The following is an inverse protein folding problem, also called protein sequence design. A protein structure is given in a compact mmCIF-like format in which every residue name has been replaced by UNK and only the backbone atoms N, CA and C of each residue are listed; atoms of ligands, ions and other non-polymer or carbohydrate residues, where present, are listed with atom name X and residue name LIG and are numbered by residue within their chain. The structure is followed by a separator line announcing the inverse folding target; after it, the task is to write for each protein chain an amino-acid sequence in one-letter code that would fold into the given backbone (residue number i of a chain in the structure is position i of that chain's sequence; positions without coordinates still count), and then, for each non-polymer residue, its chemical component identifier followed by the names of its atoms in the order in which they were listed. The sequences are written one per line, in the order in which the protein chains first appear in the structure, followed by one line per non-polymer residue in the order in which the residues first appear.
data_IF_018576434119
#
_entry.id   IF_018576434119
#
_cell.length_a   1.000
_cell.length_b   1.000
_cell.length_c   1.000
_cell.angle_alpha   90.00
_cell.angle_beta   90.00
_cell.angle_gamma   90.00
#
_symmetry.space_group_name_H-M   'P 1'
#
loop_
_entity.id
_entity.type
_entity.pdbx_description
1 polymer ?
#
# COMPACT_ATOMS: atom_id res chain seq x y z
N UNK A 1 -13.69 20.66 -0.56
CA UNK A 1 -12.97 21.72 0.88
C UNK A 1 -12.78 20.48 1.92
N UNK A 2 -14.31 20.03 2.08
CA UNK A 2 -13.87 19.27 3.17
C UNK A 2 -12.86 18.58 3.64
N UNK A 3 -12.67 17.61 2.34
CA UNK A 3 -11.02 16.42 2.24
C UNK A 3 -10.03 17.63 2.92
N UNK A 4 -10.09 18.30 2.27
CA UNK A 4 -8.71 19.32 2.98
C UNK A 4 -8.65 19.48 4.49
N UNK A 5 -9.53 20.13 4.67
CA UNK A 5 -9.88 20.49 5.65
C UNK A 5 -10.41 19.20 6.53
N UNK A 6 -10.49 18.35 6.55
CA UNK A 6 -10.46 16.92 7.39
C UNK A 6 -9.13 16.61 7.34
N UNK A 7 -8.06 16.19 6.24
CA UNK A 7 -6.87 16.36 6.20
C UNK A 7 -5.96 17.27 7.49
N UNK A 8 -6.36 18.65 7.47
CA UNK A 8 -5.78 19.75 7.95
C UNK A 8 -6.50 19.22 9.69
N UNK A 9 -6.85 18.97 10.06
CA UNK A 9 -6.85 18.67 11.26
C UNK A 9 -6.92 17.22 11.82
N UNK A 10 -6.74 16.20 10.89
CA UNK A 10 -6.11 15.11 11.24
C UNK A 10 -4.71 15.56 11.36
N UNK A 11 -3.86 16.01 10.62
CA UNK A 11 -2.50 16.35 10.86
C UNK A 11 -2.09 17.04 12.29
N UNK A 12 -3.16 18.54 12.97
CA UNK A 12 -3.36 18.81 13.92
C UNK A 12 -3.62 18.11 15.18
N UNK A 13 -4.52 16.93 15.11
CA UNK A 13 -4.49 15.76 15.61
C UNK A 13 -3.63 15.01 16.11
N UNK A 14 -2.82 14.43 14.99
CA UNK A 14 -1.70 14.00 15.24
C UNK A 14 -0.12 14.61 16.03
N UNK A 15 -0.05 15.86 15.69
CA UNK A 15 0.74 16.76 16.31
C UNK A 15 0.07 16.84 17.79
N UNK A 16 -0.80 17.07 18.11
CA UNK A 16 -0.66 17.46 19.56
C UNK A 16 -0.93 15.66 20.36
N UNK A 17 -1.17 14.91 19.49
CA UNK A 17 -1.10 13.60 20.48
C UNK A 17 0.42 13.15 20.67
N UNK A 18 1.32 13.96 19.38
CA UNK A 18 3.11 13.84 19.27
C UNK A 18 3.48 14.43 20.44
N UNK A 19 3.08 15.84 20.68
CA UNK A 19 3.39 16.44 21.85
C UNK A 19 3.28 15.93 23.21
N UNK A 20 1.93 15.32 23.12
CA UNK A 20 1.23 15.02 24.49
C UNK A 20 2.15 13.99 24.97
N UNK A 21 2.67 12.64 23.88
CA UNK A 21 3.24 11.38 23.99
C UNK A 21 4.40 11.73 24.74
N UNK A 22 5.08 12.43 23.78
CA UNK A 22 6.54 13.14 24.05
C UNK A 22 6.84 13.48 25.51
N UNK A 23 5.56 14.56 25.81
CA UNK A 23 6.13 14.81 27.11
C UNK A 23 5.15 14.12 28.23
N UNK A 24 5.13 13.13 28.14
CA UNK A 24 4.46 11.91 29.13
C UNK A 24 5.52 11.06 29.19
N UNK A 25 6.50 11.23 28.16
CA UNK A 25 7.60 9.66 28.31
C UNK A 25 9.01 10.29 27.83
N UNK A 26 9.22 11.00 28.57
CA UNK A 26 11.16 11.47 28.68
C UNK A 26 11.95 10.72 28.57
N UNK A 27 11.97 9.42 28.73
CA UNK A 27 12.78 8.45 29.35
C UNK A 27 13.69 7.97 28.23
N UNK A 28 14.60 7.03 28.21
CA UNK A 28 15.19 6.20 27.07
C UNK A 28 14.66 4.69 27.27
N UNK A 29 14.86 4.09 26.39
CA UNK A 29 14.57 2.43 26.33
C UNK A 29 15.83 2.16 26.03
N UNK A 30 16.40 0.72 26.72
CA UNK A 30 17.73 0.46 26.43
C UNK A 30 16.99 -0.90 25.25
N UNK A 31 17.97 -1.02 24.43
CA UNK A 31 17.52 -2.22 23.17
C UNK A 31 18.45 -2.94 23.11
N UNK A 32 18.55 -4.14 23.63
CA UNK A 32 19.54 -4.73 22.64
C UNK A 32 19.48 -5.57 21.63
N UNK A 33 20.19 -4.91 20.43
CA UNK A 33 19.93 -5.90 19.12
C UNK A 33 20.82 -6.81 19.01
N UNK A 34 21.54 -7.46 19.71
CA UNK A 34 22.46 -8.64 20.08
C UNK A 34 23.68 -8.43 19.37
N UNK A 35 23.79 -7.21 18.76
CA UNK A 35 25.45 -7.08 18.37
C UNK A 35 25.99 -5.56 18.77
N UNK A 36 25.39 -4.91 19.81
CA UNK A 36 25.10 -4.11 20.53
C UNK A 36 24.13 -3.44 20.83
N UNK A 37 24.25 -2.65 22.09
CA UNK A 37 22.89 -1.80 22.94
C UNK A 37 23.30 -0.49 22.35
N UNK A 38 21.79 -0.23 22.27
CA UNK A 38 21.66 0.98 21.84
C UNK A 38 20.14 1.65 23.08
N UNK A 39 20.56 3.37 23.64
CA UNK A 39 19.54 3.89 24.15
C UNK A 39 18.86 4.88 23.82
N UNK A 40 17.91 5.20 22.57
CA UNK A 40 17.22 5.90 21.79
C UNK A 40 16.52 6.47 22.84
N UNK A 41 15.62 7.89 22.92
CA UNK A 41 14.64 8.05 23.45
C UNK A 41 13.28 7.66 23.14
N UNK A 42 12.41 7.00 24.19
CA UNK A 42 10.97 6.85 23.89
C UNK A 42 10.42 6.87 22.38
N UNK A 43 9.90 8.34 22.48
CA UNK A 43 9.80 8.68 21.32
C UNK A 43 10.10 8.85 19.91
N UNK A 44 11.37 8.75 19.79
CA UNK A 44 12.51 8.34 18.52
C UNK A 44 12.74 7.21 18.34
N UNK A 45 12.45 5.72 19.15
CA UNK A 45 12.26 4.68 18.96
C UNK A 45 10.92 4.19 18.84
N UNK A 46 9.65 4.64 19.43
CA UNK A 46 8.57 4.43 18.61
C UNK A 46 8.39 5.33 17.71
N UNK A 47 8.73 6.46 17.15
CA UNK A 47 8.85 7.03 15.75
C UNK A 47 8.93 6.01 14.67
N UNK A 48 10.51 5.56 14.71
CA UNK A 48 11.16 4.55 14.31
C UNK A 48 10.22 3.52 13.80
N UNK A 49 9.81 2.70 14.88
CA UNK A 49 9.25 1.41 14.87
C UNK A 49 8.24 1.82 14.09
N UNK A 50 7.49 2.72 13.98
CA UNK A 50 6.04 3.53 13.69
C UNK A 50 6.32 3.63 11.87
N UNK A 51 7.30 4.69 11.74
CA UNK A 51 7.68 4.86 10.30
C UNK A 51 8.07 3.42 9.21
N UNK A 52 8.87 2.24 9.92
CA UNK A 52 9.30 1.40 9.52
C UNK A 52 8.12 0.29 9.39
N UNK A 53 7.43 0.13 10.00
CA UNK A 53 6.37 -0.52 10.11
C UNK A 53 5.14 0.04 9.08
N UNK A 54 5.15 1.26 9.00
CA UNK A 54 3.85 1.92 7.59
C UNK A 54 4.96 1.80 6.43
N UNK A 55 6.36 1.68 6.39
CA UNK A 55 6.67 1.58 4.90
C UNK A 55 6.88 0.22 4.39
N UNK A 56 6.76 -0.47 5.44
CA UNK A 56 6.84 -2.32 5.37
C UNK A 56 4.80 -2.57 4.74
N UNK A 57 4.27 -2.07 5.95
CA UNK A 57 2.27 -2.01 4.87
C UNK A 57 2.49 -1.43 3.72
N UNK A 58 3.08 -0.66 3.50
CA UNK A 58 2.65 0.55 2.36
C UNK A 58 3.38 -0.42 0.99
N UNK A 59 4.27 -1.06 1.02
CA UNK A 59 5.31 -2.01 0.44
C UNK A 59 4.52 -3.25 0.01
N UNK A 60 4.18 -3.86 1.02
CA UNK A 60 3.41 -4.98 1.11
C UNK A 60 1.81 -4.87 0.09
N UNK A 61 1.16 -3.74 0.23
CA UNK A 61 0.09 -3.36 -0.77
C UNK A 61 0.42 -3.01 -2.03
N UNK A 62 1.21 -2.25 -1.89
CA UNK A 62 2.16 -1.77 -3.79
C UNK A 62 2.47 -3.17 -4.27
N UNK A 63 2.92 -4.22 -3.73
CA UNK A 63 2.89 -5.50 -4.12
C UNK A 63 1.55 -6.34 -4.35
N UNK A 64 0.49 -6.45 -3.88
CA UNK A 64 -0.59 -7.08 -3.70
C UNK A 64 -1.48 -6.34 -5.30
N UNK A 65 -1.39 -4.60 -5.25
CA UNK A 65 -1.77 -4.10 -5.87
C UNK A 65 -1.28 -4.47 -7.40
N UNK A 66 0.20 -3.98 -7.20
CA UNK A 66 0.57 -4.36 -8.32
C UNK A 66 0.39 -6.05 -9.11
N UNK A 67 -0.26 -7.12 -8.31
CA UNK A 67 -0.84 -8.38 -8.85
C UNK A 67 -2.01 -8.28 -9.37
N UNK A 68 -2.85 -7.81 -8.80
CA UNK A 68 -4.07 -7.31 -8.97
C UNK A 68 -4.46 -6.24 -10.62
N UNK A 69 -2.85 -5.45 -10.65
CA UNK A 69 -2.88 -4.70 -11.69
C UNK A 69 -2.93 -5.48 -12.75
N UNK A 70 -1.64 -6.60 -12.86
CA UNK A 70 -1.25 -7.38 -13.89
C UNK A 70 -2.59 -8.36 -13.89
N UNK A 71 -2.93 -9.18 -12.88
CA UNK A 71 -4.67 -9.70 -13.39
C UNK A 71 -5.72 -9.25 -14.12
N UNK A 72 -6.15 -8.03 -14.14
CA UNK A 72 -6.74 -7.02 -14.70
C UNK A 72 -6.14 -7.09 -16.43
N UNK A 73 -4.83 -6.60 -16.19
CA UNK A 73 -4.34 -6.44 -17.85
C UNK A 73 -4.66 -8.27 -18.68
N UNK A 74 -4.21 -9.03 -17.58
CA UNK A 74 -4.12 -10.21 -18.24
C UNK A 74 -5.83 -10.93 -18.88
N UNK A 75 -7.02 -11.05 -17.55
CA UNK A 75 -8.28 -11.14 -18.16
C UNK A 75 -8.45 -9.63 -19.23
N UNK A 76 -8.09 -8.44 -19.24
CA UNK A 76 -8.66 -7.59 -20.54
C UNK A 76 -8.08 -8.40 -21.73
N UNK A 77 -6.75 -8.66 -21.98
CA UNK A 77 -6.40 -9.42 -23.09
C UNK A 77 -6.94 -10.39 -23.56
N UNK A 78 -7.26 -11.35 -22.45
CA UNK A 78 -8.11 -13.12 -22.98
C UNK A 78 -9.47 -12.24 -23.44
N UNK A 79 -10.39 -11.80 -22.82
CA UNK A 79 -11.76 -10.84 -23.20
C UNK A 79 -11.52 -10.96 -24.67
N UNK A 80 -10.58 -9.62 -24.89
CA UNK A 80 -10.65 -9.64 -26.42
C UNK A 80 -10.06 -10.59 -27.31
N UNK A 81 -9.51 -11.31 -26.86
CA UNK A 81 -9.03 -12.63 -28.15
C UNK A 81 -9.99 -13.26 -28.08
N UNK A 82 -10.95 -13.77 -27.33
CA UNK A 82 -12.07 -14.64 -27.61
C UNK A 82 -12.95 -13.87 -28.14
N UNK A 83 -12.89 -12.74 -27.67
CA UNK A 83 -14.09 -11.63 -28.76
C UNK A 83 -14.44 -11.93 -29.95
N UNK A 84 -12.21 -11.67 -29.94
CA UNK A 84 -11.51 -11.88 -31.80
C UNK A 84 -12.38 -12.84 -32.60
N UNK A 85 -11.91 -14.03 -32.01
CA UNK A 85 -12.03 -15.61 -32.39
C UNK A 85 -13.85 -15.72 -32.82
N UNK A 86 -14.24 -15.21 -31.90
CA UNK A 86 -16.01 -15.54 -31.62
C UNK A 86 -16.54 -14.51 -33.23
N UNK A 87 -15.72 -13.52 -33.45
CA UNK A 87 -16.46 -12.58 -34.21
C UNK A 87 -15.30 -13.08 -35.69
N UNK A 88 -14.18 -13.93 -35.89
CA UNK A 88 -13.47 -14.27 -36.77
C UNK A 88 -14.15 -15.89 -37.42
N UNK A 89 -14.75 -16.47 -36.49
CA UNK A 89 -15.79 -18.00 -36.28
C UNK A 89 -17.39 -17.32 -37.41
N UNK A 90 -17.92 -16.20 -36.64
CA UNK A 90 -18.85 -15.79 -37.46
C UNK A 90 -18.83 -15.21 -38.92
N UNK A 91 -17.49 -14.58 -38.75
CA UNK A 91 -17.65 -14.54 -40.43
C UNK A 91 -16.49 -15.22 -41.18
N UNK A 92 -16.98 -16.74 -40.43
CA UNK A 92 -15.73 -17.35 -42.04
C UNK A 92 -17.24 -17.71 -42.86
N UNK A 93 -17.06 -17.76 -43.92
CA UNK A 93 -17.69 -18.11 -45.18
C UNK A 93 -18.44 -19.36 -45.06
N UNK A 94 -19.53 -19.93 -45.08
CA UNK A 94 -20.05 -21.34 -45.29
C UNK A 94 -19.45 -21.86 -46.76
N UNK A 95 -18.34 -21.97 -46.64
CA UNK A 95 -17.36 -22.38 -47.70
C UNK A 95 -17.51 -24.01 -48.41
N UNK A 96 -18.37 -24.50 -47.44
CA UNK A 96 -18.42 -26.16 -47.43
C UNK A 96 -19.60 -26.87 -47.24
N UNK A 97 -20.65 -25.90 -48.20
CA UNK A 97 -22.14 -26.15 -48.56
C UNK A 97 -21.98 -26.53 -49.93
N UNK A 98 -21.45 -27.28 -50.62
CA UNK A 98 -21.30 -27.56 -51.65
C UNK A 98 -20.31 -28.67 -51.93
#
# INVERSE_FOLDING_TARGET
MLKRIGIGVLIIVIFVMMLWFTSNNPGNVEIDLAFGVVQPSIPLAFSVTFVIGWAFGLLCTAIFMFRIVNERRRLRRALRNTESEISSLRNLPLADAD
#
